data_IF_852504479314
#
_entry.id   IF_852504479314
#
_cell.length_a   1.000
_cell.length_b   1.000
_cell.length_c   1.000
_cell.angle_alpha   90.00
_cell.angle_beta   90.00
_cell.angle_gamma   90.00
#
_symmetry.space_group_name_H-M   'P 1'
#
loop_
_entity.id
_entity.type
_entity.pdbx_description
1 polymer ?
#
# COMPACT_ATOMS: atom_id res chain seq x y z
N UNK A 1 7.87 -11.87 -38.26
CA UNK A 1 8.13 -12.07 -36.51
C UNK A 1 7.50 -13.42 -35.99
N UNK A 2 8.84 -14.07 -35.60
CA UNK A 2 8.88 -15.77 -34.76
C UNK A 2 8.23 -15.73 -33.85
N UNK A 3 7.42 -17.18 -34.00
CA UNK A 3 6.20 -17.37 -32.65
C UNK A 3 7.22 -17.58 -31.41
N UNK A 4 8.09 -17.53 -31.54
CA UNK A 4 9.12 -17.58 -30.35
C UNK A 4 9.10 -15.69 -29.63
N UNK A 5 9.31 -14.67 -30.19
CA UNK A 5 9.44 -13.78 -30.01
C UNK A 5 8.04 -13.03 -29.75
N UNK A 6 7.22 -13.64 -30.04
CA UNK A 6 5.53 -13.39 -29.74
C UNK A 6 5.49 -13.67 -28.41
N UNK A 7 5.88 -15.21 -27.95
CA UNK A 7 5.45 -15.57 -26.62
C UNK A 7 6.34 -14.69 -25.49
N UNK A 8 7.69 -14.48 -25.71
CA UNK A 8 8.73 -13.81 -25.16
C UNK A 8 8.10 -12.48 -24.49
N UNK A 9 7.24 -11.35 -25.76
CA UNK A 9 6.68 -10.80 -25.58
C UNK A 9 5.62 -10.44 -24.68
N UNK A 10 4.88 -11.44 -24.76
CA UNK A 10 3.87 -11.66 -23.51
C UNK A 10 4.25 -12.38 -22.37
N UNK A 11 5.17 -12.94 -22.35
CA UNK A 11 5.88 -13.27 -20.72
C UNK A 11 6.14 -12.27 -20.10
N UNK A 12 6.98 -11.27 -20.82
CA UNK A 12 7.27 -10.21 -19.96
C UNK A 12 6.43 -8.95 -19.69
N UNK A 13 5.52 -8.78 -21.15
CA UNK A 13 4.17 -7.95 -20.15
C UNK A 13 3.58 -8.29 -18.83
N UNK A 14 2.81 -9.83 -18.91
CA UNK A 14 2.52 -10.32 -17.52
C UNK A 14 3.73 -10.01 -16.69
N UNK A 15 4.59 -10.36 -16.63
CA UNK A 15 5.47 -10.13 -15.55
C UNK A 15 5.53 -8.68 -15.49
N UNK A 16 5.67 -7.75 -15.94
CA UNK A 16 5.73 -6.18 -15.94
C UNK A 16 4.89 -5.74 -14.97
N UNK A 17 3.37 -6.09 -15.94
CA UNK A 17 2.17 -6.24 -14.72
C UNK A 17 1.86 -6.59 -13.49
N UNK A 18 2.53 -7.89 -13.26
CA UNK A 18 2.66 -8.83 -11.89
C UNK A 18 3.23 -7.15 -10.99
N UNK A 19 4.97 -7.23 -11.20
CA UNK A 19 5.74 -6.28 -10.96
C UNK A 19 4.79 -4.89 -10.37
N UNK A 20 3.84 -4.04 -11.65
CA UNK A 20 2.80 -2.94 -11.02
C UNK A 20 2.86 -3.19 -9.95
N UNK A 21 1.13 -4.08 -10.38
CA UNK A 21 0.42 -4.59 -9.14
C UNK A 21 1.09 -4.34 -7.72
N UNK A 22 2.04 -5.59 -7.71
CA UNK A 22 2.68 -5.65 -6.54
C UNK A 22 3.42 -4.12 -5.73
N UNK A 23 3.99 -3.17 -6.82
CA UNK A 23 4.07 -2.09 -6.14
C UNK A 23 3.28 -1.49 -5.97
N UNK A 24 1.82 -1.08 -6.49
CA UNK A 24 0.84 -0.31 -5.87
C UNK A 24 0.21 -1.39 -4.67
N UNK A 25 0.36 -2.43 -4.34
CA UNK A 25 -0.31 -3.05 -3.82
C UNK A 25 0.73 -2.76 -1.92
N UNK A 26 2.18 -2.53 -2.10
CA UNK A 26 3.04 -2.00 -1.22
C UNK A 26 2.63 -0.57 -1.32
N UNK A 27 2.32 0.56 -2.10
CA UNK A 27 1.90 1.69 -2.09
C UNK A 27 0.82 2.06 -0.94
N UNK A 28 0.01 1.10 -1.04
CA UNK A 28 -1.81 1.05 -0.67
C UNK A 28 -1.56 0.63 0.70
N UNK A 29 -0.78 0.13 0.98
CA UNK A 29 -0.47 -0.65 2.39
C UNK A 29 0.35 0.28 3.17
N UNK A 30 0.99 1.37 2.06
CA UNK A 30 2.59 2.14 3.37
C UNK A 30 1.37 3.30 3.55
N UNK A 31 0.55 3.52 2.39
CA UNK A 31 -0.53 5.04 2.62
C UNK A 31 -1.45 5.22 3.34
N UNK A 32 -1.58 3.48 4.31
CA UNK A 32 -3.06 3.29 4.79
C UNK A 32 -2.63 2.73 6.29
N UNK A 33 -1.29 2.14 6.73
CA UNK A 33 -0.54 1.64 7.59
C UNK A 33 -1.04 2.44 8.64
N UNK A 34 -1.32 3.66 8.70
CA UNK A 34 -1.98 4.36 10.37
C UNK A 34 -3.01 4.37 10.20
N UNK A 35 -3.96 4.08 9.12
CA UNK A 35 -5.44 3.65 9.33
C UNK A 35 -6.20 2.62 10.13
N UNK A 36 -5.11 1.14 9.41
CA UNK A 36 -4.79 0.05 9.77
C UNK A 36 -4.53 -0.21 11.22
N UNK A 37 -3.65 0.74 11.50
CA UNK A 37 -2.90 0.62 13.28
C UNK A 37 -3.97 1.38 13.94
N UNK A 38 -4.93 2.40 13.84
CA UNK A 38 -5.93 2.62 14.42
C UNK A 38 -7.03 1.74 14.12
N UNK A 39 -7.67 1.36 13.51
CA UNK A 39 -8.62 0.35 13.25
C UNK A 39 -8.32 -0.61 13.87
N UNK A 40 -6.73 -1.63 14.16
CA UNK A 40 -6.59 -2.63 15.35
C UNK A 40 -6.74 -2.29 17.00
N UNK A 41 -6.07 -1.04 16.58
CA UNK A 41 -6.50 -0.67 18.24
C UNK A 41 -7.84 -0.44 18.57
N UNK A 42 -8.92 0.10 17.99
CA UNK A 42 -10.10 0.19 17.94
C UNK A 42 -10.95 -1.30 18.14
N UNK A 43 -10.36 -1.90 17.65
CA UNK A 43 -10.82 -3.51 17.14
C UNK A 43 -10.68 -4.17 18.58
N UNK A 44 -9.31 -3.61 19.03
CA UNK A 44 -8.71 -4.55 20.42
C UNK A 44 -9.42 -3.31 21.52
N UNK A 45 -10.46 -2.35 21.80
CA UNK A 45 -11.11 -1.81 22.49
C UNK A 45 -10.22 -0.57 22.88
N UNK A 46 -8.84 -0.41 22.71
CA UNK A 46 -8.18 0.66 22.87
C UNK A 46 -7.94 1.74 22.10
N UNK A 47 -9.66 2.72 22.66
CA UNK A 47 -9.93 3.58 21.79
C UNK A 47 -8.83 4.90 22.01
N UNK A 48 -7.97 4.70 23.50
CA UNK A 48 -7.46 5.43 23.55
C UNK A 48 -5.69 5.41 22.57
N UNK A 49 -5.66 4.78 22.14
CA UNK A 49 -4.23 4.29 20.99
C UNK A 49 -4.43 4.84 20.03
N UNK A 50 -5.80 4.59 19.50
CA UNK A 50 -6.42 4.71 17.90
C UNK A 50 -6.22 6.21 18.29
N UNK A 51 -7.17 7.24 19.07
CA UNK A 51 -6.91 8.58 19.05
C UNK A 51 -5.61 9.05 18.94
N UNK A 52 -4.49 8.56 19.70
CA UNK A 52 -3.52 8.90 19.55
C UNK A 52 -2.38 8.55 18.15
N UNK A 53 -2.55 7.57 17.70
CA UNK A 53 -2.25 7.09 16.05
C UNK A 53 -2.92 7.84 15.25
N UNK A 54 -3.95 8.41 15.48
CA UNK A 54 -4.58 9.70 14.25
C UNK A 54 -4.42 10.85 14.32
N UNK A 55 -4.43 11.23 15.91
CA UNK A 55 -3.53 12.75 16.13
C UNK A 55 -2.09 12.75 15.19
N UNK A 56 -1.65 11.67 15.56
CA UNK A 56 0.03 11.90 15.29
C UNK A 56 0.23 11.89 13.62
N UNK A 57 -0.90 11.04 13.14
CA UNK A 57 -1.29 10.99 11.30
C UNK A 57 -1.34 12.37 11.36
N UNK A 58 -1.72 13.01 11.48
CA UNK A 58 -2.37 14.50 11.35
C UNK A 58 -1.33 15.48 11.81
N UNK A 59 -0.65 15.02 12.91
CA UNK A 59 0.15 16.05 13.11
C UNK A 59 1.81 16.10 11.81
N UNK A 60 2.32 14.53 11.31
CA UNK A 60 3.33 14.12 10.14
C UNK A 60 2.18 15.01 8.45
N UNK A 61 1.27 14.64 8.16
CA UNK A 61 0.63 15.06 7.43
C UNK A 61 0.62 16.82 7.07
N UNK A 62 0.48 17.30 8.44
CA UNK A 62 0.88 19.20 8.77
C UNK A 62 1.87 19.90 8.30
N UNK A 63 3.32 18.80 9.05
CA UNK A 63 4.45 19.04 8.87
C UNK A 63 4.58 18.97 7.22
N UNK A 64 4.71 17.88 6.52
CA UNK A 64 4.66 18.18 5.03
C UNK A 64 4.13 18.59 4.08
N UNK A 65 3.52 19.70 4.86
CA UNK A 65 2.87 20.74 3.53
C UNK A 65 4.29 21.85 3.83
#
# INVERSE_FOLDING_TARGET
MSTVAIKNTMVMNNTEKKASLVERFKKYLLNNAEYFAAASAMMTGNGYAAGQIMRDARRVAASNR
#
